data_IF_023701670938
#
_entry.id   IF_023701670938
#
_cell.length_a   1.000
_cell.length_b   1.000
_cell.length_c   1.000
_cell.angle_alpha   90.00
_cell.angle_beta   90.00
_cell.angle_gamma   90.00
#
_symmetry.space_group_name_H-M   'P 1'
#
loop_
_entity.id
_entity.type
_entity.pdbx_description
1 polymer ?
#
# COMPACT_ATOMS: atom_id res chain seq x y z
N UNK A 1 33.82 7.21 89.82
CA UNK A 1 33.48 8.71 89.89
C UNK A 1 32.89 9.18 88.81
N UNK A 2 31.60 9.95 89.23
CA UNK A 2 30.42 10.37 88.24
C UNK A 2 30.05 9.92 87.12
N UNK A 3 29.07 8.64 87.09
CA UNK A 3 27.94 8.73 86.02
C UNK A 3 26.88 10.10 85.68
N UNK A 4 26.34 10.57 84.55
CA UNK A 4 25.77 11.29 84.25
C UNK A 4 25.19 10.69 83.17
N UNK A 5 23.06 10.45 83.68
CA UNK A 5 22.37 9.55 82.76
C UNK A 5 21.92 11.14 81.92
N UNK A 6 22.04 10.60 80.69
CA UNK A 6 20.80 11.71 79.73
C UNK A 6 19.66 10.56 79.81
N UNK A 7 18.76 11.27 79.99
CA UNK A 7 17.48 10.97 80.19
C UNK A 7 16.83 11.15 78.20
N UNK A 8 16.60 10.02 77.81
CA UNK A 8 15.98 10.18 76.30
C UNK A 8 14.26 9.95 76.27
N UNK A 9 14.01 11.12 76.06
CA UNK A 9 12.28 11.78 75.69
C UNK A 9 12.20 10.77 74.07
N UNK A 10 11.42 9.45 74.13
CA UNK A 10 11.33 9.19 72.97
C UNK A 10 9.47 10.00 72.78
N UNK A 11 9.54 10.62 71.02
CA UNK A 11 8.61 10.99 70.94
C UNK A 11 8.57 9.98 69.54
N UNK A 12 6.61 10.08 69.60
CA UNK A 12 6.88 8.67 68.47
C UNK A 12 6.71 9.56 67.44
N UNK A 13 7.31 9.00 66.08
CA UNK A 13 7.32 9.63 64.78
C UNK A 13 5.85 9.23 64.14
N UNK A 14 5.07 9.33 64.05
CA UNK A 14 3.75 8.45 63.10
C UNK A 14 4.16 8.81 61.43
N UNK A 15 4.73 7.65 61.39
CA UNK A 15 4.86 7.95 60.02
C UNK A 15 3.75 7.28 59.51
N UNK A 16 3.32 8.36 57.88
CA UNK A 16 2.17 7.80 57.07
C UNK A 16 2.80 7.05 56.48
N UNK A 17 2.32 5.68 55.69
CA UNK A 17 3.12 5.50 54.55
C UNK A 17 2.93 6.27 53.49
N UNK A 18 4.11 5.99 52.18
CA UNK A 18 3.87 6.70 51.37
C UNK A 18 2.64 6.37 50.12
N UNK A 19 2.36 7.45 49.51
CA UNK A 19 0.94 6.98 48.99
C UNK A 19 1.54 6.83 47.40
N UNK A 20 1.05 5.66 47.52
CA UNK A 20 1.52 5.14 46.03
C UNK A 20 0.56 5.74 44.77
N UNK A 21 1.74 6.82 44.22
CA UNK A 21 1.18 7.18 43.06
C UNK A 21 0.80 6.34 41.84
N UNK A 22 -0.37 5.98 42.01
CA UNK A 22 -0.81 4.86 41.01
C UNK A 22 -0.52 5.76 39.69
N UNK A 23 0.31 4.99 38.85
CA UNK A 23 0.35 5.50 37.61
C UNK A 23 -1.09 5.06 36.62
N UNK A 24 -1.70 6.40 36.52
CA UNK A 24 -2.48 6.07 35.66
C UNK A 24 -2.04 5.39 34.30
N UNK A 25 -2.80 3.78 34.60
CA UNK A 25 -2.67 3.41 33.07
C UNK A 25 -3.42 4.37 32.16
N UNK A 26 -2.47 4.67 31.24
CA UNK A 26 -3.61 5.01 29.93
C UNK A 26 -3.72 3.96 28.96
N UNK A 27 -5.08 3.50 29.23
CA UNK A 27 -5.89 2.53 28.74
C UNK A 27 -6.32 3.02 27.27
N UNK A 28 -5.16 2.98 26.21
CA UNK A 28 -5.70 3.30 25.03
C UNK A 28 -6.81 2.25 24.87
N UNK A 29 -7.71 2.57 24.30
CA UNK A 29 -9.25 2.28 24.21
C UNK A 29 -8.56 1.02 22.73
N UNK A 30 -8.68 -0.56 22.87
CA UNK A 30 -8.23 -1.11 21.94
C UNK A 30 -8.91 -0.65 20.62
N UNK A 31 -7.84 -1.07 19.32
CA UNK A 31 -8.18 -0.51 18.12
C UNK A 31 -9.54 -1.32 17.21
N UNK A 32 -10.48 -0.14 17.11
CA UNK A 32 -11.73 -0.18 16.99
C UNK A 32 -11.40 -0.22 15.00
N UNK A 33 -11.85 -1.87 14.62
CA UNK A 33 -12.17 -2.32 13.30
C UNK A 33 -13.62 -2.59 13.43
N UNK A 34 -14.58 -1.68 13.01
CA UNK A 34 -15.22 -1.74 12.57
C UNK A 34 -16.04 -2.03 10.93
N UNK A 35 -16.78 -2.98 10.19
CA UNK A 35 -17.61 -2.48 9.82
C UNK A 35 -18.06 -1.31 9.13
N UNK A 36 -18.48 -0.76 8.43
CA UNK A 36 -18.85 0.43 8.28
C UNK A 36 -19.56 0.62 6.97
N UNK A 37 -19.64 -0.04 5.97
CA UNK A 37 -20.88 0.28 4.95
C UNK A 37 -20.44 -0.72 3.93
N UNK A 38 -20.71 -0.22 3.03
CA UNK A 38 -20.68 -1.08 1.25
C UNK A 38 -20.35 -0.41 0.80
N UNK A 39 -19.43 -0.09 -0.61
CA UNK A 39 -19.56 0.51 -1.68
C UNK A 39 -20.62 0.49 -2.31
N UNK A 40 -20.63 1.12 -3.64
CA UNK A 40 -21.79 0.99 -4.69
C UNK A 40 -21.82 -0.39 -5.54
N UNK A 41 -20.54 -0.92 -6.00
CA UNK A 41 -20.25 -1.81 -6.00
C UNK A 41 -19.02 -2.91 -5.49
N UNK A 42 -19.21 -4.00 -5.85
CA UNK A 42 -18.35 -5.07 -5.49
C UNK A 42 -16.93 -5.07 -6.14
N UNK A 43 -15.70 -4.75 -5.52
CA UNK A 43 -14.25 -5.08 -6.50
C UNK A 43 -13.27 -5.48 -5.97
N UNK A 44 -12.70 -6.21 -6.46
CA UNK A 44 -11.19 -6.61 -6.16
C UNK A 44 -10.01 -5.84 -7.25
N UNK A 45 -8.62 -5.58 -6.74
CA UNK A 45 -8.21 -4.73 -7.52
C UNK A 45 -8.28 -3.45 -8.47
N UNK A 46 -8.97 -2.98 -7.84
CA UNK A 46 -9.76 -1.60 -7.64
C UNK A 46 -8.58 -0.59 -6.88
N UNK A 47 -8.50 0.67 -7.55
CA UNK A 47 -7.86 1.56 -7.20
C UNK A 47 -8.49 2.26 -6.23
N UNK A 48 -7.42 2.71 -4.88
CA UNK A 48 -8.38 3.78 -3.81
C UNK A 48 -7.47 4.79 -3.74
N UNK A 49 -7.80 5.98 -3.84
CA UNK A 49 -6.82 7.20 -3.83
C UNK A 49 -6.93 8.39 -3.30
N UNK A 50 -6.31 8.50 -2.16
CA UNK A 50 -6.63 9.42 -1.30
C UNK A 50 -6.47 11.10 -1.81
N UNK A 51 -7.73 11.88 -2.02
CA UNK A 51 -7.88 13.40 -2.80
C UNK A 51 -7.36 14.20 -2.05
N UNK A 52 -6.73 15.64 -2.67
CA UNK A 52 -6.09 16.70 -1.90
C UNK A 52 -7.31 17.00 -0.89
N UNK A 53 -8.67 16.94 -1.10
CA UNK A 53 -9.49 17.63 -0.17
C UNK A 53 -9.98 16.88 0.80
N UNK A 54 -9.04 15.56 1.24
CA UNK A 54 -9.53 14.15 2.01
C UNK A 54 -10.09 13.31 1.41
N UNK A 55 -11.62 13.31 0.18
CA UNK A 55 -11.88 12.42 0.03
C UNK A 55 -11.53 11.15 -0.68
N UNK A 56 -11.63 10.37 -0.93
CA UNK A 56 -11.04 8.72 -1.33
C UNK A 56 -11.87 8.65 -2.87
N UNK A 57 -11.09 8.72 -3.95
CA UNK A 57 -11.45 7.88 -5.32
C UNK A 57 -11.23 6.50 -5.51
N UNK A 58 -12.38 6.20 -5.61
CA UNK A 58 -12.33 4.09 -5.98
C UNK A 58 -12.63 4.34 -7.53
N UNK A 59 -11.42 3.45 -8.26
CA UNK A 59 -11.81 2.96 -10.02
C UNK A 59 -11.22 1.80 -10.38
N UNK A 60 -12.26 1.36 -11.33
CA UNK A 60 -12.67 0.18 -11.73
C UNK A 60 -12.81 -0.97 -10.51
N UNK A 61 -11.60 -2.19 -11.18
CA UNK A 61 -11.54 -3.43 -10.52
C UNK A 61 -12.28 -4.63 -11.06
N UNK A 62 -12.06 -5.93 -10.55
CA UNK A 62 -12.46 -6.89 -11.20
C UNK A 62 -14.13 -6.98 -10.48
N UNK A 63 -14.36 -7.80 -10.89
CA UNK A 63 -16.31 -8.22 -10.47
C UNK A 63 -16.64 -9.47 -11.16
N UNK A 64 -17.08 -10.18 -9.80
CA UNK A 64 -16.94 -11.25 -9.54
C UNK A 64 -18.55 -11.75 -8.66
N UNK A 65 -19.56 -12.26 -9.32
CA UNK A 65 -20.49 -12.23 -7.92
C UNK A 65 -21.08 -13.52 -7.05
N UNK A 66 -20.39 -14.30 -7.84
CA UNK A 66 -20.25 -16.05 -7.53
C UNK A 66 -19.09 -16.56 -8.05
N UNK A 67 -18.83 -17.86 -7.15
CA UNK A 67 -17.64 -18.87 -7.64
C UNK A 67 -17.72 -19.12 -8.96
N UNK A 68 -18.81 -19.37 -9.77
CA UNK A 68 -18.56 -19.88 -10.64
C UNK A 68 -18.65 -18.97 -12.35
N UNK A 69 -19.21 -17.65 -11.88
CA UNK A 69 -19.34 -16.94 -12.90
C UNK A 69 -17.54 -16.19 -13.44
N UNK A 70 -18.25 -15.41 -14.75
CA UNK A 70 -17.27 -15.04 -15.36
C UNK A 70 -17.10 -13.36 -14.68
N UNK A 71 -15.25 -13.43 -14.64
CA UNK A 71 -15.30 -12.17 -14.24
C UNK A 71 -15.31 -11.03 -15.22
N UNK A 72 -15.67 -10.46 -14.99
CA UNK A 72 -15.92 -8.57 -15.40
C UNK A 72 -15.58 -7.41 -15.06
N UNK A 73 -15.25 -6.60 -15.43
CA UNK A 73 -14.09 -5.14 -15.31
C UNK A 73 -15.34 -3.87 -15.38
N UNK A 74 -15.03 -3.30 -14.11
CA UNK A 74 -15.66 -1.95 -14.00
C UNK A 74 -14.99 -0.93 -14.68
N UNK A 75 -16.00 0.09 -15.43
CA UNK A 75 -15.40 1.34 -15.51
C UNK A 75 -16.20 2.63 -14.78
N UNK A 76 -17.09 2.06 -13.64
CA UNK A 76 -17.30 2.66 -12.65
C UNK A 76 -16.29 3.50 -11.67
N UNK A 77 -16.61 4.42 -11.27
CA UNK A 77 -15.76 5.14 -10.01
C UNK A 77 -17.12 5.93 -9.16
N UNK A 78 -16.45 5.95 -7.68
CA UNK A 78 -17.04 6.41 -6.58
C UNK A 78 -16.10 6.62 -5.77
N UNK A 79 -16.63 8.16 -5.39
CA UNK A 79 -16.18 8.58 -4.22
C UNK A 79 -16.55 7.69 -2.44
N UNK A 80 -15.18 7.72 -1.55
CA UNK A 80 -15.68 7.94 -0.05
C UNK A 80 -15.41 9.35 0.53
N UNK A 81 -16.41 9.97 1.07
CA UNK A 81 -16.48 11.39 1.86
C UNK A 81 -16.37 10.63 3.00
N UNK A 82 -15.21 10.82 3.72
CA UNK A 82 -14.85 10.67 5.42
C UNK A 82 -16.07 11.62 6.05
N UNK A 83 -16.23 12.97 6.03
CA UNK A 83 -17.09 13.75 6.67
C UNK A 83 -18.57 13.40 6.76
N UNK A 84 -18.72 12.86 5.34
CA UNK A 84 -20.52 12.17 5.48
C UNK A 84 -20.61 11.08 5.82
N UNK A 85 -19.54 10.25 5.84
CA UNK A 85 -18.86 8.81 6.05
C UNK A 85 -19.83 8.18 4.70
N UNK A 86 -20.20 8.59 3.25
CA UNK A 86 -21.25 8.08 2.53
C UNK A 86 -20.17 7.64 1.16
N UNK A 87 -20.61 6.48 0.61
CA UNK A 87 -20.19 6.53 -0.94
C UNK A 87 -21.40 7.06 -1.63
N UNK A 88 -20.92 7.27 -3.13
CA UNK A 88 -21.70 8.32 -3.70
C UNK A 88 -20.80 7.86 -5.07
N UNK A 89 -21.90 6.84 -6.42
CA UNK A 89 -21.18 7.28 -7.84
C UNK A 89 -20.69 8.42 -8.34
N UNK A 90 -19.68 8.87 -8.86
CA UNK A 90 -18.74 10.06 -9.53
C UNK A 90 -18.90 9.62 -11.16
N UNK A 91 -17.75 10.37 -11.94
CA UNK A 91 -17.85 10.12 -13.51
C UNK A 91 -17.60 8.29 -13.68
N UNK A 92 -17.69 8.55 -14.93
CA UNK A 92 -17.58 6.90 -15.46
C UNK A 92 -16.09 7.18 -16.09
N UNK A 93 -15.02 6.06 -16.09
CA UNK A 93 -14.05 5.77 -16.64
C UNK A 93 -14.48 5.63 -18.46
N UNK A 94 -14.09 6.08 -19.45
CA UNK A 94 -14.01 5.82 -21.14
C UNK A 94 -13.76 4.04 -21.00
N UNK A 95 -13.25 3.14 -20.31
CA UNK A 95 -12.81 2.26 -20.22
C UNK A 95 -13.19 1.26 -19.09
N UNK A 96 -13.53 0.27 -19.11
CA UNK A 96 -13.94 -0.75 -18.12
C UNK A 96 -12.07 -1.00 -17.99
N UNK A 97 -12.03 -1.47 -16.42
CA UNK A 97 -10.19 -1.63 -16.20
C UNK A 97 -10.19 -2.72 -14.71
N UNK A 98 -9.30 -3.35 -14.50
CA UNK A 98 -8.81 -3.79 -13.72
C UNK A 98 -7.49 -3.88 -13.03
N UNK A 99 -7.24 -3.57 -12.33
CA UNK A 99 -5.50 -3.76 -11.76
C UNK A 99 -4.43 -2.75 -12.66
N UNK A 100 -4.91 -1.90 -13.16
CA UNK A 100 -4.96 -0.32 -13.80
C UNK A 100 -4.14 0.38 -12.03
N UNK A 101 -2.87 1.26 -12.67
CA UNK A 101 -2.84 2.41 -11.83
C UNK A 101 -3.58 3.97 -11.72
N UNK A 102 -3.97 4.29 -10.55
CA UNK A 102 -3.93 5.63 -10.12
C UNK A 102 -3.18 6.05 -9.09
N UNK A 103 -2.85 7.52 -9.61
CA UNK A 103 -2.07 8.48 -9.72
C UNK A 103 -2.48 9.82 -9.01
N UNK A 104 -2.58 10.33 -7.95
CA UNK A 104 -2.41 11.78 -7.42
C UNK A 104 -1.04 12.39 -7.72
N UNK A 105 -1.93 13.44 -8.80
CA UNK A 105 -0.82 14.51 -9.28
C UNK A 105 -0.68 15.86 -8.30
N UNK A 106 0.51 16.56 -8.66
CA UNK A 106 0.38 17.27 -8.18
C UNK A 106 -0.30 18.77 -7.88
N UNK A 107 -0.81 18.81 -9.37
CA UNK A 107 -2.31 19.32 -9.61
C UNK A 107 -3.51 18.67 -9.27
N UNK A 108 -3.54 17.83 -8.41
CA UNK A 108 -4.71 17.27 -8.07
C UNK A 108 -5.66 16.77 -8.42
N UNK A 109 -4.91 16.65 -10.03
CA UNK A 109 -5.66 15.60 -11.40
C UNK A 109 -5.36 14.10 -10.56
N UNK A 110 -6.00 13.33 -10.93
CA UNK A 110 -5.66 11.63 -10.64
C UNK A 110 -5.65 11.19 -11.83
N UNK A 111 -4.18 10.22 -12.45
CA UNK A 111 -3.92 9.76 -13.89
C UNK A 111 -4.09 8.15 -13.27
N UNK A 112 -4.88 7.53 -14.18
CA UNK A 112 -5.37 6.52 -14.18
C UNK A 112 -4.62 5.99 -16.03
N UNK A 113 -3.94 4.64 -15.01
CA UNK A 113 -3.03 4.45 -16.31
C UNK A 113 -3.46 2.70 -17.03
N UNK A 114 -3.40 2.04 -17.85
CA UNK A 114 -3.34 0.73 -18.03
C UNK A 114 -3.88 0.25 -17.59
N UNK A 115 -3.44 -1.41 -16.98
CA UNK A 115 -4.56 -2.31 -16.56
C UNK A 115 -5.25 -3.12 -17.40
N UNK A 116 -5.80 -4.06 -16.98
CA UNK A 116 -6.71 -5.47 -17.92
C UNK A 116 -8.22 -4.77 -18.11
N UNK A 117 -9.02 -5.14 -19.10
CA UNK A 117 -10.18 -5.26 -19.44
C UNK A 117 -10.50 -6.42 -20.35
N UNK A 118 -11.96 -6.53 -20.73
CA UNK A 118 -12.46 -7.54 -21.68
C UNK A 118 -11.61 -7.37 -23.17
N UNK A 119 -11.23 -6.41 -23.19
CA UNK A 119 -10.76 -6.28 -24.73
C UNK A 119 -8.78 -6.67 -24.49
N UNK A 120 -8.30 -6.97 -23.58
CA UNK A 120 -6.86 -7.50 -22.74
C UNK A 120 -6.54 -6.83 -22.01
N UNK A 121 -5.06 -6.56 -22.20
CA UNK A 121 -3.84 -5.59 -21.28
C UNK A 121 -4.09 -3.94 -22.14
N UNK A 122 -4.43 -2.82 -21.47
CA UNK A 122 -3.96 -1.58 -22.00
C UNK A 122 -3.23 -0.92 -22.16
N UNK A 123 -3.20 0.03 -22.64
CA UNK A 123 -1.87 0.89 -23.80
C UNK A 123 -2.80 2.63 -22.78
N UNK A 124 -4.08 2.56 -22.86
CA UNK A 124 -5.14 4.05 -22.03
C UNK A 124 -4.87 4.72 -21.26
N UNK A 125 -4.43 6.02 -21.17
CA UNK A 125 -4.70 6.68 -19.88
C UNK A 125 -6.12 7.32 -19.89
N UNK A 126 -6.54 7.97 -18.63
CA UNK A 126 -7.37 9.18 -18.34
C UNK A 126 -6.97 9.62 -17.54
N UNK A 127 -7.25 11.17 -17.15
CA UNK A 127 -7.12 12.01 -16.17
C UNK A 127 -8.43 12.03 -15.83
N UNK A 128 -8.68 11.83 -14.01
CA UNK A 128 -9.67 12.18 -13.15
C UNK A 128 -9.74 14.01 -12.75
N UNK A 129 -10.76 14.08 -13.10
CA UNK A 129 -11.16 15.92 -12.32
C UNK A 129 -11.63 16.32 -10.95
N UNK A 130 -11.31 15.75 -9.83
CA UNK A 130 -11.95 16.05 -8.38
C UNK A 130 -12.55 16.85 -8.40
N UNK A 131 -12.80 18.22 -9.06
CA UNK A 131 -13.93 19.12 -9.07
C UNK A 131 -14.70 19.30 -9.96
N UNK A 132 -14.57 18.63 -10.80
CA UNK A 132 -15.72 18.69 -12.21
C UNK A 132 -16.35 17.12 -11.92
N UNK A 133 -15.30 15.98 -11.39
CA UNK A 133 -16.33 14.81 -11.23
C UNK A 133 -16.35 14.06 -12.36
N UNK A 134 -14.91 14.58 -13.46
CA UNK A 134 -15.09 13.81 -14.75
C UNK A 134 -14.15 13.16 -15.38
N UNK A 135 -13.91 12.29 -16.06
CA UNK A 135 -12.80 11.46 -16.69
C UNK A 135 -12.26 12.31 -17.64
N UNK A 136 -11.30 12.72 -18.59
CA UNK A 136 -10.97 12.80 -20.27
C UNK A 136 -10.06 11.73 -20.53
N UNK A 137 -9.95 11.66 -21.83
CA UNK A 137 -9.24 10.38 -22.21
C UNK A 137 -7.73 11.49 -22.81
N UNK A 138 -6.90 10.87 -22.25
CA UNK A 138 -5.14 11.36 -22.73
C UNK A 138 -4.67 10.20 -23.61
N UNK A 139 -3.46 11.31 -24.30
CA UNK A 139 -2.52 10.03 -24.96
C UNK A 139 -2.27 9.08 -24.03
N UNK A 140 -2.09 7.94 -24.98
CA UNK A 140 -2.17 6.30 -24.47
C UNK A 140 -0.47 6.51 -24.17
N UNK A 141 0.03 5.07 -23.34
CA UNK A 141 1.29 4.79 -23.69
C UNK A 141 1.78 4.20 -24.54
N UNK A 142 3.03 3.79 -25.27
CA UNK A 142 3.84 3.26 -26.04
C UNK A 142 3.28 1.82 -26.41
N UNK A 143 2.97 1.46 -25.33
CA UNK A 143 2.85 -0.10 -25.28
C UNK A 143 1.81 -0.58 -24.12
N UNK A 144 1.40 -1.65 -24.17
CA UNK A 144 0.25 -2.25 -22.98
C UNK A 144 0.48 -2.54 -21.92
N UNK A 145 0.02 -2.18 -20.93
CA UNK A 145 1.28 -2.56 -19.60
C UNK A 145 -0.36 -2.71 -18.48
N UNK A 146 0.17 -3.92 -18.01
CA UNK A 146 -0.74 -4.93 -16.94
C UNK A 146 0.30 -5.12 -15.90
N UNK A 147 -0.01 -4.66 -14.79
CA UNK A 147 0.53 -5.05 -13.67
C UNK A 147 1.70 -4.18 -13.26
N UNK A 148 2.15 -3.27 -14.38
CA UNK A 148 2.79 -2.51 -13.95
C UNK A 148 2.99 -0.78 -12.73
N UNK A 149 4.00 -0.21 -12.57
CA UNK A 149 3.91 0.12 -11.29
C UNK A 149 3.90 1.84 -12.08
N UNK A 150 3.25 2.66 -11.39
CA UNK A 150 3.25 4.38 -11.05
C UNK A 150 3.66 5.02 -10.39
N UNK A 151 4.96 5.64 -10.29
CA UNK A 151 5.14 6.46 -9.34
C UNK A 151 5.27 7.77 -9.60
N UNK A 152 4.79 9.01 -8.26
CA UNK A 152 4.97 10.61 -8.42
C UNK A 152 6.83 10.99 -8.47
N UNK A 153 7.27 11.14 -9.53
CA UNK A 153 8.63 11.91 -8.89
C UNK A 153 8.65 13.29 -8.47
N UNK A 154 9.71 13.81 -7.27
CA UNK A 154 9.69 14.80 -7.19
C UNK A 154 9.56 16.57 -8.09
N UNK A 155 10.10 16.01 -9.59
CA UNK A 155 9.61 17.09 -10.63
C UNK A 155 8.24 16.87 -11.21
N UNK A 156 7.38 16.13 -10.12
CA UNK A 156 5.59 16.04 -10.93
C UNK A 156 5.75 14.98 -12.14
N UNK A 157 6.22 14.44 -12.67
CA UNK A 157 6.18 13.40 -13.77
C UNK A 157 6.24 12.32 -12.86
N UNK A 158 4.91 11.53 -13.54
CA UNK A 158 4.96 9.85 -13.39
C UNK A 158 5.68 8.67 -13.50
N UNK A 159 6.29 8.20 -13.14
CA UNK A 159 7.66 7.40 -13.61
C UNK A 159 6.17 5.68 -14.08
N UNK A 160 6.31 5.26 -15.02
CA UNK A 160 5.15 3.94 -15.21
C UNK A 160 5.99 3.08 -15.48
N UNK A 161 6.73 2.03 -14.89
CA UNK A 161 7.90 0.82 -15.41
C UNK A 161 7.47 -0.53 -15.51
N UNK A 162 7.51 -1.58 -16.17
CA UNK A 162 7.47 -3.02 -16.21
C UNK A 162 5.96 -3.19 -16.92
N UNK A 163 5.39 -4.32 -16.61
CA UNK A 163 4.47 -4.64 -17.02
C UNK A 163 4.50 -5.62 -17.85
N UNK A 164 2.92 -6.25 -17.75
CA UNK A 164 2.88 -7.44 -19.22
C UNK A 164 1.93 -6.81 -19.73
N UNK A 165 1.55 -7.35 -21.45
CA UNK A 165 1.12 -7.30 -22.88
C UNK A 165 1.23 -8.01 -23.45
N UNK A 166 1.76 -8.13 -24.84
CA UNK A 166 2.30 -9.26 -25.43
C UNK A 166 3.15 -9.84 -25.02
N UNK A 167 4.25 -9.45 -24.14
CA UNK A 167 5.11 -9.75 -23.25
C UNK A 167 5.49 -9.23 -22.13
N UNK A 168 6.27 -9.53 -21.45
CA UNK A 168 6.93 -8.86 -20.31
C UNK A 168 8.10 -8.22 -20.79
N UNK A 169 7.70 -6.82 -20.32
CA UNK A 169 8.71 -5.70 -20.63
C UNK A 169 9.49 -4.93 -19.52
N UNK A 170 10.63 -4.17 -20.08
CA UNK A 170 11.68 -3.65 -19.16
C UNK A 170 11.02 -2.18 -19.78
N UNK A 171 10.67 -1.99 -20.03
CA UNK A 171 10.71 -0.28 -20.80
C UNK A 171 10.06 0.55 -19.67
N UNK A 172 9.96 1.68 -19.24
CA UNK A 172 9.65 2.54 -18.59
C UNK A 172 9.22 4.12 -19.52
N UNK A 173 8.39 4.58 -19.20
CA UNK A 173 7.65 5.82 -20.23
C UNK A 173 7.15 6.96 -18.71
N UNK A 174 7.15 8.27 -18.82
CA UNK A 174 7.30 9.04 -17.86
C UNK A 174 6.05 10.06 -18.54
N UNK A 175 4.84 9.71 -17.57
CA UNK A 175 3.69 10.91 -17.62
C UNK A 175 4.28 12.35 -17.46
N UNK A 176 4.04 13.18 -18.45
CA UNK A 176 4.37 14.72 -18.32
C UNK A 176 2.76 15.06 -18.40
N UNK A 177 2.75 15.97 -16.78
CA UNK A 177 1.18 16.83 -16.68
C UNK A 177 0.94 17.44 -17.20
N UNK A 178 2.24 18.32 -17.86
CA UNK A 178 1.97 19.72 -18.33
C UNK A 178 1.51 19.09 -19.88
N UNK A 179 2.01 18.37 -20.36
CA UNK A 179 2.11 17.94 -22.17
C UNK A 179 1.11 16.68 -21.94
N UNK A 180 0.57 16.38 -21.05
CA UNK A 180 -0.57 14.84 -21.08
C UNK A 180 -0.19 14.08 -21.53
N UNK A 181 0.94 13.62 -21.27
CA UNK A 181 1.92 12.36 -22.50
C UNK A 181 3.18 12.02 -22.01
N UNK A 182 2.86 10.56 -22.82
CA UNK A 182 3.90 10.14 -22.22
C UNK A 182 5.20 9.97 -23.11
N UNK A 183 6.26 10.02 -22.58
CA UNK A 183 7.68 10.45 -23.22
C UNK A 183 8.62 8.87 -22.72
N UNK A 184 9.52 8.21 -23.86
CA UNK A 184 10.15 6.84 -23.19
C UNK A 184 11.09 7.51 -22.12
N UNK A 185 11.66 6.80 -21.40
CA UNK A 185 12.85 6.93 -20.57
C UNK A 185 13.53 5.34 -20.76
N UNK A 186 14.52 5.79 -19.78
CA UNK A 186 15.21 4.12 -19.61
C UNK A 186 14.93 3.26 -19.54
N UNK A 187 15.22 1.95 -20.06
CA UNK A 187 14.69 0.49 -19.31
C UNK A 187 15.28 -0.25 -18.42
N UNK A 188 14.89 -0.74 -17.26
CA UNK A 188 14.95 -1.81 -16.58
C UNK A 188 15.96 -2.72 -16.83
N UNK A 189 16.99 -3.54 -16.59
CA UNK A 189 17.55 -4.41 -16.85
C UNK A 189 16.79 -5.58 -17.33
N UNK A 190 16.31 -6.09 -16.34
CA UNK A 190 15.39 -7.18 -16.19
C UNK A 190 13.97 -6.72 -16.39
N UNK A 191 12.81 -7.43 -17.52
CA UNK A 191 11.26 -7.34 -17.60
C UNK A 191 10.95 -7.65 -16.37
N UNK A 192 9.79 -7.16 -15.91
CA UNK A 192 9.05 -7.71 -14.93
C UNK A 192 7.58 -7.10 -14.65
N UNK A 193 6.75 -7.56 -14.29
CA UNK A 193 5.47 -7.20 -13.69
C UNK A 193 4.46 -7.46 -12.16
N UNK A 194 3.64 -7.05 -11.69
CA UNK A 194 3.62 -7.19 -10.19
C UNK A 194 5.04 -7.26 -9.30
N UNK A 195 5.53 -6.18 -9.84
CA UNK A 195 6.65 -5.63 -8.86
C UNK A 195 6.33 -4.44 -8.19
N UNK A 196 6.94 -4.12 -7.59
CA UNK A 196 6.96 -2.70 -6.67
C UNK A 196 7.62 -1.49 -6.73
N UNK A 197 7.48 -0.88 -6.85
CA UNK A 197 7.98 0.88 -7.25
C UNK A 197 7.83 1.99 -6.15
N UNK A 198 8.94 2.18 -5.38
CA UNK A 198 8.76 3.40 -4.10
C UNK A 198 9.77 4.14 -4.33
N UNK A 199 9.54 5.53 -4.46
CA UNK A 199 10.44 6.64 -4.19
C UNK A 199 11.06 6.67 -2.90
N UNK A 200 12.02 6.82 -3.41
CA UNK A 200 12.89 7.20 -2.38
C UNK A 200 12.95 8.32 -1.84
N UNK A 201 13.89 9.27 -0.66
CA UNK A 201 14.12 10.74 0.12
C UNK A 201 14.81 10.95 -0.91
N UNK A 202 15.80 10.33 -1.43
CA UNK A 202 16.58 11.01 -2.45
C UNK A 202 15.90 11.25 -3.71
N UNK A 203 15.06 11.19 -4.05
CA UNK A 203 14.35 11.10 -5.50
C UNK A 203 14.53 9.99 -6.43
N UNK A 204 15.20 9.56 -6.33
CA UNK A 204 15.40 8.28 -7.10
C UNK A 204 14.31 6.62 -6.63
N UNK A 205 13.57 6.34 -7.94
CA UNK A 205 13.13 5.07 -7.39
C UNK A 205 13.32 3.80 -7.13
N UNK A 206 13.01 2.80 -6.12
CA UNK A 206 13.20 1.58 -6.36
C UNK A 206 12.61 0.89 -6.70
N UNK A 207 12.78 -0.20 -7.20
CA UNK A 207 11.82 -1.10 -8.16
C UNK A 207 12.24 -2.64 -7.42
N UNK A 208 11.35 -3.57 -6.84
CA UNK A 208 12.11 -4.42 -5.82
C UNK A 208 11.02 -5.63 -6.72
N UNK A 209 11.90 -6.93 -6.80
CA UNK A 209 10.89 -8.04 -7.21
C UNK A 209 9.82 -8.22 -8.53
N UNK A 210 8.83 -9.19 -8.48
CA UNK A 210 7.91 -8.96 -9.38
C UNK A 210 8.16 -10.58 -10.37
N UNK A 211 7.27 -10.65 -11.57
CA UNK A 211 7.66 -11.61 -12.17
C UNK A 211 7.86 -10.95 -13.70
N UNK A 212 9.29 -11.52 -13.73
CA UNK A 212 9.90 -12.14 -15.32
C UNK A 212 9.20 -13.16 -16.26
N UNK A 213 9.91 -13.45 -17.25
CA UNK A 213 9.46 -13.73 -18.29
C UNK A 213 9.54 -15.69 -17.86
N UNK A 214 8.09 -16.58 -18.26
CA UNK A 214 7.90 -17.75 -18.13
C UNK A 214 7.52 -17.56 -16.55
N UNK A 215 7.32 -16.52 -16.04
CA UNK A 215 6.37 -16.30 -14.38
C UNK A 215 7.40 -16.45 -13.86
N UNK A 216 9.13 -16.69 -13.98
CA UNK A 216 10.03 -16.79 -12.77
C UNK A 216 9.77 -15.11 -12.24
N UNK A 217 9.96 -15.73 -10.82
CA UNK A 217 9.55 -15.29 -9.48
C UNK A 217 11.23 -14.20 -9.19
N UNK A 218 11.25 -13.16 -9.24
CA UNK A 218 12.80 -12.31 -9.11
C UNK A 218 12.64 -11.72 -7.67
N UNK A 219 14.05 -12.25 -7.03
CA UNK A 219 14.96 -11.77 -6.20
C UNK A 219 15.52 -10.31 -6.71
N UNK A 220 15.26 -9.97 -7.70
CA UNK A 220 16.21 -8.66 -7.91
C UNK A 220 15.81 -7.34 -7.87
N UNK A 221 16.62 -5.88 -7.54
CA UNK A 221 15.92 -4.80 -7.40
C UNK A 221 16.87 -4.11 -8.58
N UNK A 222 16.20 -2.85 -8.92
CA UNK A 222 17.09 -1.84 -9.52
C UNK A 222 16.54 -0.53 -8.81
N UNK A 223 17.61 0.74 -9.27
CA UNK A 223 17.08 1.98 -9.15
C UNK A 223 17.17 2.87 -10.14
N UNK A 224 16.17 3.64 -10.23
CA UNK A 224 15.80 4.79 -11.30
C UNK A 224 16.10 5.90 -10.72
N UNK A 225 17.19 6.48 -11.68
CA UNK A 225 17.67 8.09 -11.83
C UNK A 225 17.00 9.31 -12.56
N UNK A 226 16.13 9.43 -11.84
CA UNK A 226 15.51 10.33 -13.06
C UNK A 226 16.07 11.46 -13.56
N UNK A 227 17.15 12.10 -12.35
CA UNK A 227 18.01 12.87 -13.17
C UNK A 227 18.90 12.23 -14.44
N UNK A 228 18.75 11.16 -14.45
CA UNK A 228 19.97 10.43 -15.49
C UNK A 228 19.05 9.72 -16.48
N UNK A 229 17.47 9.45 -16.18
CA UNK A 229 16.67 8.67 -16.86
C UNK A 229 17.23 7.26 -16.70
N UNK A 230 18.19 6.62 -15.89
CA UNK A 230 18.68 5.17 -16.11
C UNK A 230 18.54 4.93 -14.77
N UNK A 231 18.12 3.00 -15.20
CA UNK A 231 18.15 1.97 -14.61
C UNK A 231 19.45 1.31 -13.87
N UNK A 232 19.77 1.35 -12.89
CA UNK A 232 20.97 0.84 -11.98
C UNK A 232 20.38 -0.86 -11.05
N UNK A 233 20.89 -1.86 -11.47
CA UNK A 233 20.93 -3.27 -10.49
C UNK A 233 20.76 -2.10 -8.73
N UNK A 234 20.94 -2.66 -7.60
CA UNK A 234 21.22 -2.82 -6.35
C UNK A 234 21.24 -4.13 -6.01
N UNK A 235 21.34 -4.27 -4.61
CA UNK A 235 21.59 -5.52 -4.17
C UNK A 235 20.31 -6.65 -4.19
N UNK A 236 20.15 -7.61 -4.40
CA UNK A 236 18.82 -8.62 -4.45
C UNK A 236 17.90 -9.18 -2.34
N UNK A 237 17.08 -8.71 -2.93
CA UNK A 237 16.14 -9.22 -1.60
C UNK A 237 16.76 -11.21 -1.07
N UNK A 238 16.52 -11.14 -0.25
CA UNK A 238 16.88 -12.68 0.53
C UNK A 238 16.00 -13.65 -0.35
N UNK A 239 14.74 -13.38 -0.66
CA UNK A 239 13.98 -14.71 -1.39
C UNK A 239 13.48 -13.93 -2.08
N UNK A 240 13.04 -14.14 -3.66
CA UNK A 240 12.45 -13.96 -4.71
C UNK A 240 11.15 -13.97 -4.34
N UNK A 241 10.53 -12.88 -4.77
CA UNK A 241 8.91 -12.71 -4.43
C UNK A 241 8.33 -11.44 -5.59
N UNK A 242 7.03 -12.29 -5.28
CA UNK A 242 6.05 -10.97 -6.25
C UNK A 242 4.64 -10.92 -6.06
N UNK A 243 3.98 -9.96 -6.31
CA UNK A 243 2.96 -9.01 -5.24
C UNK A 243 2.57 -9.13 -3.94
N UNK A 244 3.98 -8.49 -3.43
CA UNK A 244 4.33 -8.04 -2.07
C UNK A 244 3.73 -6.53 -2.03
N UNK A 245 3.87 -6.27 -0.99
CA UNK A 245 3.60 -4.73 -0.77
C UNK A 245 4.79 -4.02 -0.47
N UNK A 246 4.96 -2.84 -0.75
CA UNK A 246 6.26 -1.41 -0.57
C UNK A 246 5.72 -0.61 0.09
N UNK A 247 6.11 0.25 1.38
CA UNK A 247 5.94 1.23 1.41
C UNK A 247 7.11 1.95 2.11
N UNK A 248 6.82 3.52 1.93
CA UNK A 248 7.71 4.25 2.39
C UNK A 248 7.36 4.85 4.01
N UNK A 249 8.14 5.04 4.58
CA UNK A 249 8.17 5.31 6.11
C UNK A 249 8.76 6.69 6.07
N UNK A 250 7.56 7.54 6.95
CA UNK A 250 8.00 9.13 7.82
C UNK A 250 9.99 9.34 7.95
N UNK A 251 10.34 8.17 8.05
CA UNK A 251 11.53 7.94 8.82
C UNK A 251 12.43 7.60 7.30
N UNK A 252 11.73 7.73 6.09
CA UNK A 252 13.01 7.67 5.10
C UNK A 252 13.15 6.06 4.62
N UNK A 253 12.99 5.18 5.39
CA UNK A 253 12.96 4.06 5.01
C UNK A 253 11.99 3.45 4.68
N UNK A 254 12.04 2.34 3.97
CA UNK A 254 11.29 1.28 2.76
C UNK A 254 11.60 0.15 3.22
N UNK A 255 10.06 -0.17 3.54
CA UNK A 255 9.99 -1.67 3.64
C UNK A 255 8.74 -2.57 2.61
N UNK A 256 9.86 -3.71 2.34
CA UNK A 256 9.00 -5.00 1.53
C UNK A 256 8.65 -6.40 2.23
N UNK A 257 6.63 -6.30 2.17
CA UNK A 257 6.50 -6.77 3.24
C UNK A 257 5.89 -7.88 2.12
N UNK A 258 6.12 -9.26 2.92
CA UNK A 258 5.12 -10.56 2.31
C UNK A 258 5.58 -10.27 1.13
N UNK A 259 4.22 -11.16 0.20
CA UNK A 259 4.28 -11.23 -1.95
C UNK A 259 4.54 -13.05 -1.41
N UNK A 260 4.80 -13.33 -2.71
CA UNK A 260 5.25 -15.34 -2.66
C UNK A 260 6.14 -15.46 -3.62
N UNK A 261 6.95 -16.54 -3.30
CA UNK A 261 7.65 -17.20 -4.08
C UNK A 261 7.58 -17.89 -5.17
N UNK A 262 5.88 -18.16 -5.49
CA UNK A 262 5.55 -18.76 -6.58
C UNK A 262 4.68 -17.89 -7.13
N UNK A 263 4.28 -18.78 -8.06
CA UNK A 263 3.31 -18.30 -9.70
C UNK A 263 2.28 -19.20 -8.84
N UNK A 264 1.92 -20.39 -8.54
CA UNK A 264 0.70 -21.14 -7.84
C UNK A 264 0.37 -20.35 -6.38
N UNK A 265 -0.68 -20.55 -6.07
CA UNK A 265 -1.63 -19.92 -4.82
C UNK A 265 -0.94 -20.57 -3.73
N UNK A 266 0.00 -20.97 -3.52
CA UNK A 266 0.97 -21.58 -2.38
C UNK A 266 2.11 -20.80 -2.42
N UNK A 267 2.76 -20.45 -1.10
CA UNK A 267 4.12 -19.92 -0.87
C UNK A 267 3.94 -18.48 -0.29
N UNK A 268 3.09 -18.22 0.14
CA UNK A 268 2.79 -16.65 1.01
C UNK A 268 3.76 -16.76 1.82
N UNK A 269 4.90 -15.40 1.52
CA UNK A 269 5.75 -14.91 2.61
C UNK A 269 5.31 -14.28 3.87
N UNK A 270 5.61 -14.24 4.88
CA UNK A 270 5.83 -13.36 6.21
C UNK A 270 7.36 -12.59 6.01
N UNK A 271 7.88 -12.91 5.21
CA UNK A 271 9.20 -12.12 5.40
C UNK A 271 9.10 -10.22 4.72
N UNK A 272 9.63 -9.92 5.93
CA UNK A 272 9.83 -8.52 5.65
C UNK A 272 11.04 -8.28 5.69
N UNK A 273 11.92 -7.20 4.82
CA UNK A 273 13.17 -6.58 4.63
C UNK A 273 12.68 -5.55 4.26
N UNK A 274 14.02 -4.07 5.31
CA UNK A 274 14.37 -3.11 4.81
C UNK A 274 15.39 -2.70 3.94
N UNK A 275 15.19 -1.55 2.96
CA UNK A 275 15.81 -1.51 2.43
C UNK A 275 16.84 0.09 2.77
N UNK A 276 17.99 -0.37 2.48
CA UNK A 276 19.31 0.46 2.94
C UNK A 276 19.63 1.38 2.09
N UNK A 277 19.34 2.20 1.80
CA UNK A 277 19.56 3.23 0.26
C UNK A 277 21.02 3.30 0.45
N UNK A 278 21.67 3.63 1.53
CA UNK A 278 23.35 4.10 1.81
C UNK A 278 24.45 2.98 1.15
N UNK A 279 23.37 1.55 1.73
CA UNK A 279 24.43 0.45 1.64
C UNK A 279 23.86 -0.02 0.19
N UNK A 280 22.93 0.13 -0.69
CA UNK A 280 21.97 -0.37 -1.58
C UNK A 280 21.99 -1.54 -1.93
N UNK A 281 21.27 -2.02 -0.39
CA UNK A 281 21.17 -3.95 -0.01
C UNK A 281 20.15 -3.77 0.49
N UNK A 282 19.04 -4.97 1.01
CA UNK A 282 18.24 -5.38 1.68
C UNK A 282 18.51 -5.51 3.14
N UNK A 283 17.76 -5.92 4.15
CA UNK A 283 18.20 -6.26 5.43
C UNK A 283 16.86 -6.87 6.08
N UNK A 284 16.92 -8.10 6.31
CA UNK A 284 15.71 -8.81 6.79
C UNK A 284 15.48 -8.19 8.65
N UNK A 285 14.31 -8.02 8.62
CA UNK A 285 13.85 -7.54 10.46
C UNK A 285 12.29 -8.73 10.49
N UNK A 286 12.36 -8.62 11.72
CA UNK A 286 11.26 -9.73 12.08
C UNK A 286 10.13 -9.49 11.37
N UNK A 287 9.52 -10.84 10.85
CA UNK A 287 8.54 -11.61 9.91
C UNK A 287 7.59 -10.89 10.71
N UNK A 288 6.27 -10.68 9.39
CA UNK A 288 4.82 -10.79 9.98
C UNK A 288 4.29 -12.07 10.82
N UNK A 289 3.15 -11.89 11.34
CA UNK A 289 2.78 -12.83 12.25
C UNK A 289 1.86 -13.95 11.47
N UNK A 290 1.69 -13.29 10.02
CA UNK A 290 0.77 -13.96 9.03
C UNK A 290 1.13 -14.05 7.33
N UNK A 291 1.61 -15.30 6.70
CA UNK A 291 1.76 -14.82 5.73
C UNK A 291 1.25 -14.41 4.65
N UNK A 292 1.63 -13.10 3.95
CA UNK A 292 0.45 -12.34 3.00
C UNK A 292 1.32 -12.41 1.25
N UNK A 293 -0.04 -12.43 0.80
CA UNK A 293 0.32 -11.74 -0.66
C UNK A 293 -0.46 -11.05 -1.45
N UNK A 294 -0.63 -10.47 -2.67
CA UNK A 294 -1.57 -9.83 -2.91
C UNK A 294 -2.51 -8.75 -2.58
N UNK A 295 -1.33 -8.49 -1.74
CA UNK A 295 -2.08 -6.65 -0.74
C UNK A 295 -1.42 -5.82 -0.46
N UNK A 296 -0.76 -5.99 -1.77
CA UNK A 296 0.23 -4.24 -2.12
C UNK A 296 -0.04 -3.10 -2.10
N UNK A 297 -1.04 -3.07 -2.13
CA UNK A 297 -2.49 -1.96 -1.87
C UNK A 297 -3.25 -1.58 -0.35
N UNK A 298 -3.05 -2.70 0.17
CA UNK A 298 -3.79 -3.02 1.29
C UNK A 298 -2.79 -2.76 2.72
N UNK A 299 -1.86 -1.87 2.44
CA UNK A 299 -0.84 -1.48 4.10
C UNK A 299 -0.98 0.12 3.81
N UNK A 300 -0.94 1.03 4.91
CA UNK A 300 -1.35 2.08 5.21
C UNK A 300 -0.16 2.19 6.56
N UNK A 301 0.62 3.39 6.19
CA UNK A 301 1.71 3.76 7.26
C UNK A 301 0.52 5.24 7.80
N UNK A 302 1.04 4.92 9.07
CA UNK A 302 0.08 6.15 10.27
C UNK A 302 0.81 7.16 10.40
N UNK A 303 0.42 8.06 11.23
CA UNK A 303 1.49 9.30 11.44
C UNK A 303 2.23 9.33 12.82
N UNK A 304 2.18 8.20 13.31
CA UNK A 304 3.16 7.55 14.21
C UNK A 304 4.27 7.31 14.02
N UNK A 305 4.25 6.99 12.39
CA UNK A 305 5.46 5.75 11.77
C UNK A 305 5.09 4.06 12.00
N UNK A 306 4.14 4.10 12.64
CA UNK A 306 3.59 2.54 12.57
C UNK A 306 3.01 2.37 11.49
N UNK A 307 2.86 1.21 10.78
CA UNK A 307 2.41 0.85 9.57
C UNK A 307 1.21 -0.70 9.94
N UNK A 308 0.19 -0.30 9.36
CA UNK A 308 -1.16 -0.96 9.32
C UNK A 308 -0.92 -2.02 7.94
N UNK A 309 -1.01 -3.23 8.12
CA UNK A 309 -0.94 -4.18 7.41
C UNK A 309 -2.45 -4.54 6.81
N UNK A 310 -3.46 -4.59 6.48
CA UNK A 310 -4.58 -5.56 6.24
C UNK A 310 -4.27 -6.21 4.64
N UNK A 311 -5.64 -7.20 4.67
CA UNK A 311 -5.50 -7.60 3.39
C UNK A 311 -4.30 -9.37 3.15
N UNK A 312 -4.99 -9.62 2.44
CA UNK A 312 -4.11 -11.27 2.00
C UNK A 312 -4.22 -11.89 3.11
N UNK A 313 -4.52 -11.65 4.45
CA UNK A 313 -5.34 -12.76 5.53
C UNK A 313 -6.49 -11.89 6.20
N UNK A 314 -6.88 -12.57 7.18
CA UNK A 314 -7.78 -12.12 7.63
C UNK A 314 -7.69 -11.04 8.49
N UNK A 315 -6.40 -11.73 9.56
CA UNK A 315 -6.07 -10.44 10.63
C UNK A 315 -5.24 -9.22 9.74
N UNK A 316 -5.46 -8.43 10.69
CA UNK A 316 -4.58 -7.16 10.52
C UNK A 316 -3.44 -7.12 11.63
N UNK A 317 -2.39 -6.68 10.75
CA UNK A 317 -1.18 -6.25 11.81
C UNK A 317 -0.51 -5.35 12.24
N UNK A 318 -0.64 -4.57 13.03
CA UNK A 318 0.58 -3.23 12.81
C UNK A 318 2.02 -4.03 13.22
N UNK A 319 2.86 -3.24 12.48
CA UNK A 319 4.19 -3.06 12.58
C UNK A 319 4.64 -1.59 12.98
N UNK A 320 5.26 -1.40 14.89
CA UNK A 320 6.24 -0.74 14.82
C UNK A 320 7.26 -0.29 14.04
N UNK A 321 7.38 0.39 13.26
CA UNK A 321 8.71 1.29 12.69
C UNK A 321 9.75 1.78 13.44
N UNK A 322 9.90 1.91 14.30
CA UNK A 322 10.74 3.27 15.72
C UNK A 322 11.69 2.20 15.53
N UNK A 323 12.69 2.15 14.62
CA UNK A 323 13.95 1.23 15.25
C UNK A 323 13.91 -0.18 14.24
N UNK A 324 13.24 -0.84 14.09
CA UNK A 324 13.29 -1.96 12.85
C UNK A 324 13.18 -2.93 14.09
N UNK A 325 13.31 -2.97 15.72
CA UNK A 325 13.36 -4.54 16.36
C UNK A 325 12.05 -4.65 16.96
N UNK A 326 10.92 -4.15 16.99
CA UNK A 326 9.47 -4.25 17.57
C UNK A 326 8.69 -5.34 16.75
N UNK A 327 8.42 -6.53 17.02
CA UNK A 327 7.71 -7.63 16.37
C UNK A 327 6.32 -6.89 16.21
N UNK A 328 6.15 -7.28 15.15
CA UNK A 328 4.18 -7.28 14.43
C UNK A 328 3.57 -7.67 15.19
N UNK A 329 2.45 -6.88 15.79
CA UNK A 329 1.24 -7.69 16.37
C UNK A 329 0.32 -7.80 15.68
N UNK A 330 -0.89 -8.63 15.92
CA UNK A 330 -2.06 -9.44 15.55
C UNK A 330 -2.71 -7.95 16.31
N UNK A 331 -3.71 -6.98 15.92
CA UNK A 331 -4.49 -6.22 16.48
C UNK A 331 -6.07 -6.02 16.22
N UNK A 332 -6.46 -7.04 14.81
CA UNK A 332 -7.85 -6.97 14.70
C UNK A 332 -7.76 -7.68 13.54
N UNK A 333 -8.79 -8.04 13.20
CA UNK A 333 -9.54 -9.17 12.80
C UNK A 333 -10.58 -9.11 11.55
N UNK A 334 -10.89 -9.31 10.20
CA UNK A 334 -11.87 -9.34 9.33
C UNK A 334 -12.14 -10.24 9.51
N UNK A 335 -13.49 -10.50 9.21
CA UNK A 335 -14.43 -11.80 9.20
C UNK A 335 -14.24 -12.95 8.15
N UNK A 336 -13.81 -13.06 7.10
CA UNK A 336 -13.03 -12.93 6.29
C UNK A 336 -11.52 -12.56 5.71
N UNK A 337 -10.55 -13.74 5.08
CA UNK A 337 -9.33 -13.00 4.21
C UNK A 337 -9.65 -12.27 2.77
N UNK A 338 -9.18 -11.30 2.88
CA UNK A 338 -9.54 -10.47 1.75
C UNK A 338 -8.43 -10.02 0.75
N UNK A 339 -8.16 -10.90 -0.53
CA UNK A 339 -6.73 -10.49 -1.49
C UNK A 339 -6.87 -9.24 -2.45
N UNK A 340 -6.18 -8.82 -2.96
CA UNK A 340 -6.65 -7.44 -3.80
C UNK A 340 -7.64 -6.67 -3.21
N UNK A 341 -7.75 -6.03 -1.99
CA UNK A 341 -8.22 -4.74 -1.31
C UNK A 341 -7.36 -3.94 -1.00
N UNK A 342 -8.07 -2.82 -0.62
CA UNK A 342 -7.22 -1.62 -0.70
C UNK A 342 -7.12 -1.18 0.96
N UNK A 343 -5.83 -0.31 1.41
CA UNK A 343 -6.20 0.25 2.80
C UNK A 343 -5.64 1.54 2.37
N UNK A 344 -6.50 2.38 2.83
CA UNK A 344 -6.30 4.19 2.88
C UNK A 344 -6.11 4.91 4.12
N UNK A 345 -4.60 5.88 4.58
CA UNK A 345 -4.85 6.42 5.59
C UNK A 345 -5.70 7.94 4.93
N UNK A 346 -6.99 8.14 5.80
CA UNK A 346 -7.53 9.42 6.03
C UNK A 346 -7.16 10.24 6.62
N UNK A 347 -7.56 10.97 6.59
CA UNK A 347 -6.94 12.38 7.02
C UNK A 347 -6.70 12.83 9.00
N UNK A 348 -8.19 12.05 9.11
CA UNK A 348 -8.07 12.17 10.59
C UNK A 348 -7.67 10.82 11.17
N UNK A 349 -6.53 10.29 10.33
CA UNK A 349 -5.59 8.97 10.84
C UNK A 349 -6.60 7.51 11.10
N UNK A 350 -7.64 7.72 10.63
CA UNK A 350 -8.09 6.20 10.21
C UNK A 350 -8.03 5.66 8.96
N UNK A 351 -7.80 4.38 9.38
CA UNK A 351 -7.39 3.70 7.99
C UNK A 351 -8.67 2.95 7.47
N UNK A 352 -9.15 3.29 6.35
CA UNK A 352 -10.20 2.94 5.40
C UNK A 352 -9.64 1.84 4.78
N UNK A 353 -10.45 0.56 5.19
CA UNK A 353 -10.02 -0.70 4.25
C UNK A 353 -11.49 -1.27 3.52
N UNK A 354 -10.96 -1.71 1.95
CA UNK A 354 -11.98 -1.75 1.02
C UNK A 354 -11.74 -3.08 -0.36
N UNK A 355 -12.97 -3.62 -0.11
CA UNK A 355 -13.18 -4.56 -1.04
C UNK A 355 -12.09 -5.91 -1.15
N UNK A 356 -12.11 -6.02 -2.26
CA UNK A 356 -10.87 -7.84 -2.56
C UNK A 356 -11.84 -8.77 -3.32
N UNK A 357 -11.08 -9.97 -2.72
CA UNK A 357 -11.61 -11.43 -3.41
C UNK A 357 -11.19 -12.05 -2.02
N UNK A 358 -12.69 -12.52 -1.35
CA UNK A 358 -12.92 -13.39 -0.41
C UNK A 358 -12.34 -15.11 -0.67
N UNK A 359 -11.95 -15.57 0.53
CA UNK A 359 -12.20 -16.95 -0.09
C UNK A 359 -12.52 -17.83 -0.72
N UNK A 360 -13.56 -17.65 -1.30
CA UNK A 360 -14.21 -18.48 -2.39
C UNK A 360 -13.87 -17.63 -3.38
N UNK A 361 -13.29 -16.89 -3.92
CA UNK A 361 -12.69 -15.98 -4.86
C UNK A 361 -14.15 -14.83 -5.53
N UNK A 362 -15.24 -14.80 -4.37
CA UNK A 362 -16.08 -13.82 -4.66
C UNK A 362 -15.24 -11.98 -4.23
N UNK A 363 -15.99 -10.99 -5.55
CA UNK A 363 -15.36 -9.90 -4.83
C UNK A 363 -16.53 -9.56 -3.93
N UNK A 364 -16.01 -8.45 -3.11
CA UNK A 364 -17.18 -7.62 -1.75
C UNK A 364 -16.84 -6.22 -2.42
N UNK A 365 -17.90 -5.85 -1.85
CA UNK A 365 -18.63 -4.00 -1.87
C UNK A 365 -18.05 -3.55 0.14
N UNK A 366 -17.83 -4.57 0.88
CA UNK A 366 -17.56 -4.11 1.90
C UNK A 366 -16.30 -3.29 2.36
N UNK A 367 -17.12 -2.42 3.64
CA UNK A 367 -15.47 -1.37 3.86
C UNK A 367 -15.12 -1.63 5.25
N UNK A 368 -14.13 -1.68 5.57
CA UNK A 368 -14.00 -1.36 6.98
C UNK A 368 -13.17 -0.28 7.74
N UNK A 369 -13.33 0.22 8.95
CA UNK A 369 -12.67 1.73 9.49
C UNK A 369 -12.13 1.21 10.39
N UNK A 370 -10.68 1.07 10.92
CA UNK A 370 -9.93 1.15 11.49
C UNK A 370 -9.06 2.55 12.14
N UNK A 371 -9.22 2.06 13.40
CA UNK A 371 -8.98 3.56 14.33
C UNK A 371 -7.43 2.85 15.11
N UNK A 372 -6.42 3.61 15.19
CA UNK A 372 -5.81 2.90 16.33
C UNK A 372 -5.71 3.59 17.77
#
# INVERSE_FOLDING_TARGET
MRAFAFLLILIPLCSSPPEERQGGKVTSSPPLLKPFGTMTEQRASHAATLLQDGRVLITGGFRKEHSGDDETYSSTAEIFDPRTKKFSYTGEMSYTRGGHTATLLTGGLVLIAGGWSLMGVMSSAELYDPASEKFTTIGSMSIRRGGCTATLLNDGRVLICGGTGRDVTASAELFDPARKSFIPTGSMTVPRYSHTATLLPGGRVLIAGGLSRRDAVLASAEVYDPGTGTFSAVGDMAEPRCKQAAVGLSSGEILILGGTDQTAWRGDLALIERYDSGGEKFIRIPDMKRPRARFGMAVAPLADGSLVVAGGDRTIELLNSAGGEAEPSIIASLDRSYSYSTATLLTAGSVLILGGYDDKGETTDRAWLFRK
#
